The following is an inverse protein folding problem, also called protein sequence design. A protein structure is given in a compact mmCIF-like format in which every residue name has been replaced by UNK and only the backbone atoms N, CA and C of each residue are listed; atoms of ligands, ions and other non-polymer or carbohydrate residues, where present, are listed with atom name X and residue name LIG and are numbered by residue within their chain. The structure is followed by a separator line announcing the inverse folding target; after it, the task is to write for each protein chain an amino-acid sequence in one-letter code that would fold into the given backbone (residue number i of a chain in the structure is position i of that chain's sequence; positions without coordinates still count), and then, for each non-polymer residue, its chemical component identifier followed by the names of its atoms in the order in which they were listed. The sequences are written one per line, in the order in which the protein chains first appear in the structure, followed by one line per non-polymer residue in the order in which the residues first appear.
data_IF_515493192325
#
_entry.id   IF_515493192325
#
_cell.length_a   1.000
_cell.length_b   1.000
_cell.length_c   1.000
_cell.angle_alpha   90.00
_cell.angle_beta   90.00
_cell.angle_gamma   90.00
#
_symmetry.space_group_name_H-M   'P 1'
#
loop_
_entity.id
_entity.type
_entity.pdbx_description
1 polymer ?
#
# COMPACT_ATOMS: atom_id res chain seq x y z
N UNK A 1 3.04 2.21 -3.92
CA UNK A 1 4.53 1.87 -3.78
C UNK A 1 5.23 1.29 -4.52
N UNK A 2 5.92 1.87 -5.21
CA UNK A 2 6.81 0.93 -6.51
C UNK A 2 8.15 0.09 -6.03
N UNK A 3 7.89 -0.88 -6.74
CA UNK A 3 9.13 -1.87 -6.48
C UNK A 3 10.17 -2.14 -7.92
N UNK A 4 11.21 -1.94 -7.80
CA UNK A 4 11.92 -2.43 -8.93
C UNK A 4 12.83 -3.90 -9.47
N UNK A 5 12.43 -4.31 -10.07
CA UNK A 5 12.81 -5.45 -10.46
C UNK A 5 11.95 -7.10 -10.18
N UNK A 6 11.00 -6.60 -9.38
CA UNK A 6 10.31 -7.78 -9.44
C UNK A 6 9.52 -8.13 -10.12
N UNK A 7 9.19 -9.47 -10.37
CA UNK A 7 8.37 -10.15 -11.42
C UNK A 7 7.05 -10.38 -10.80
N UNK A 8 5.97 -10.37 -11.75
CA UNK A 8 4.68 -10.58 -11.39
C UNK A 8 4.55 -11.27 -10.07
N UNK A 9 4.76 -12.31 -9.68
CA UNK A 9 4.54 -13.55 -8.96
C UNK A 9 4.97 -12.34 -7.29
N UNK A 10 6.61 -11.63 -7.62
CA UNK A 10 6.78 -10.79 -6.19
C UNK A 10 6.03 -9.65 -5.99
N UNK A 11 5.41 -9.07 -7.31
CA UNK A 11 4.32 -8.03 -6.47
C UNK A 11 2.83 -8.71 -5.98
N UNK A 12 2.76 -9.74 -6.73
CA UNK A 12 1.49 -11.03 -5.97
C UNK A 12 1.62 -11.24 -4.20
N UNK A 13 2.93 -11.60 -3.85
CA UNK A 13 3.33 -11.78 -3.13
C UNK A 13 3.50 -10.76 -1.88
N UNK A 14 4.00 -9.86 -2.50
CA UNK A 14 4.55 -8.08 -1.57
C UNK A 14 2.74 -8.09 -1.44
N UNK A 15 1.69 -7.85 -2.51
CA UNK A 15 0.51 -7.53 -2.08
C UNK A 15 -0.74 -8.47 -0.85
N UNK A 16 -0.33 -9.52 -0.91
CA UNK A 16 -0.36 -10.59 0.38
C UNK A 16 0.64 -10.07 1.88
N UNK A 17 1.59 -10.07 1.46
CA UNK A 17 2.15 -9.04 2.84
C UNK A 17 1.62 -7.93 3.45
N UNK A 18 0.79 -6.99 2.34
CA UNK A 18 0.24 -5.90 2.70
C UNK A 18 -1.13 -6.04 2.83
N UNK A 19 -1.69 -7.09 2.86
CA UNK A 19 -3.07 -7.66 3.38
C UNK A 19 -2.90 -8.10 4.87
N UNK A 20 -1.56 -9.25 5.42
CA UNK A 20 -1.30 -8.66 6.47
C UNK A 20 -1.26 -7.55 7.49
N UNK A 21 -0.60 -6.67 6.72
CA UNK A 21 -0.02 -5.42 7.58
C UNK A 21 -1.47 -4.66 7.41
N UNK A 22 -2.71 -5.48 7.03
CA UNK A 22 -3.83 -4.43 7.18
C UNK A 22 -3.76 -3.54 6.10
N UNK A 23 -2.81 -3.55 5.39
CA UNK A 23 -3.17 -2.68 3.84
C UNK A 23 -3.91 -3.15 2.88
N UNK A 24 -4.65 -2.79 2.52
CA UNK A 24 -5.86 -2.85 1.32
C UNK A 24 -5.77 -2.31 -0.15
N UNK A 25 -5.88 -3.02 -1.04
CA UNK A 25 -5.95 -3.01 -2.54
C UNK A 25 -7.29 -1.95 -2.69
N UNK A 26 -8.18 -1.49 -1.89
CA UNK A 26 -9.80 -1.47 -2.57
C UNK A 26 -10.14 -0.30 -0.60
N UNK A 27 -11.06 0.54 -1.19
CA UNK A 27 -12.00 1.05 -0.30
C UNK A 27 -13.22 0.41 -0.05
N UNK A 28 -13.71 0.79 1.02
CA UNK A 28 -15.12 0.77 1.29
C UNK A 28 -15.95 1.91 1.36
N UNK A 29 -16.56 2.77 0.21
CA UNK A 29 -17.36 4.04 -0.22
C UNK A 29 -18.69 3.75 -0.33
N UNK A 30 -19.37 4.12 0.55
CA UNK A 30 -21.54 4.39 0.05
C UNK A 30 -21.87 2.59 -0.48
N UNK A 31 -21.19 1.81 0.49
CA UNK A 31 -21.74 0.27 0.16
C UNK A 31 -21.15 0.13 -0.88
N UNK A 32 -20.29 0.69 -1.56
CA UNK A 32 -19.43 -0.05 -2.78
C UNK A 32 -18.43 -0.31 -2.37
N UNK A 33 -17.47 -1.26 -3.18
CA UNK A 33 -16.00 -1.42 -2.64
C UNK A 33 -15.01 -0.86 -3.84
N UNK A 34 -14.34 -0.28 -4.00
CA UNK A 34 -13.76 0.39 -5.05
C UNK A 34 -12.41 0.28 -5.11
N UNK A 35 -11.14 -0.45 -5.93
CA UNK A 35 -10.40 -1.03 -6.20
C UNK A 35 -9.35 0.01 -6.56
N UNK A 36 -8.34 0.85 -5.48
CA UNK A 36 -7.53 1.19 -5.64
C UNK A 36 -6.27 1.16 -6.91
N UNK A 37 -5.87 2.24 -7.54
CA UNK A 37 -4.75 1.71 -8.42
C UNK A 37 -3.44 1.43 -7.90
N UNK A 38 -2.71 0.27 -8.79
CA UNK A 38 -1.85 -0.44 -8.39
C UNK A 38 -0.69 0.15 -7.56
N UNK A 39 -0.44 -0.52 -6.80
CA UNK A 39 0.76 0.24 -5.71
C UNK A 39 0.25 0.59 -4.90
N UNK A 40 -1.26 1.27 -4.75
CA UNK A 40 -1.46 2.47 -3.80
C UNK A 40 -2.16 1.10 -2.83
N UNK A 41 -2.30 1.54 -1.39
CA UNK A 41 -2.56 0.59 -0.71
C UNK A 41 -3.61 1.71 0.76
N UNK A 42 -4.67 1.27 1.44
CA UNK A 42 -5.03 2.10 2.48
C UNK A 42 -5.37 1.33 3.46
N UNK A 43 -5.53 1.81 5.00
CA UNK A 43 -5.54 1.23 5.90
C UNK A 43 -5.64 1.93 7.12
N UNK A 44 -6.37 1.36 7.70
CA UNK A 44 -6.45 2.21 9.27
C UNK A 44 -5.58 2.46 10.80
N UNK A 45 -4.85 3.04 11.13
CA UNK A 45 -4.24 2.43 11.93
C UNK A 45 -3.72 3.03 13.03
N UNK A 46 -3.60 2.69 14.48
CA UNK A 46 -2.85 3.57 15.33
C UNK A 46 -1.58 4.00 15.73
N UNK A 47 -0.79 4.62 14.64
CA UNK A 47 0.34 4.29 14.22
C UNK A 47 0.63 5.87 13.54
N UNK A 48 2.00 6.02 13.20
CA UNK A 48 2.67 7.13 12.71
C UNK A 48 2.32 6.80 11.31
N UNK A 49 3.05 7.76 10.20
CA UNK A 49 3.09 7.83 8.76
C UNK A 49 4.50 7.06 8.66
N UNK A 50 5.47 7.07 9.92
CA UNK A 50 6.74 6.72 9.41
C UNK A 50 6.40 4.91 10.32
N UNK A 51 5.44 5.19 11.10
CA UNK A 51 5.67 3.39 11.60
C UNK A 51 5.19 2.61 10.39
N UNK A 52 4.66 3.10 9.64
CA UNK A 52 3.93 2.54 8.34
C UNK A 52 4.87 2.31 7.18
N UNK A 53 5.56 3.45 7.22
CA UNK A 53 6.64 3.06 6.04
C UNK A 53 7.96 2.66 6.32
N UNK A 54 8.11 2.49 7.84
CA UNK A 54 9.13 1.56 7.95
C UNK A 54 8.46 -0.04 7.92
N UNK A 55 7.53 -0.47 8.58
CA UNK A 55 6.69 -1.37 7.95
C UNK A 55 6.53 -2.07 6.88
N UNK A 56 6.20 -1.06 5.61
CA UNK A 56 5.96 -0.85 4.70
C UNK A 56 7.64 -1.27 3.87
N UNK A 57 8.53 -0.52 4.10
CA UNK A 57 10.17 -0.94 3.56
C UNK A 57 10.78 -1.98 4.10
N UNK A 58 10.13 -3.05 5.26
CA UNK A 58 10.46 -4.03 6.00
C UNK A 58 10.01 -5.15 4.47
N UNK A 59 9.18 -5.23 4.50
CA UNK A 59 8.15 -6.04 3.45
C UNK A 59 8.87 -5.93 2.10
N UNK A 60 9.13 -4.67 1.64
CA UNK A 60 9.32 -4.16 0.37
C UNK A 60 10.56 -5.17 -0.21
N UNK A 61 11.82 -5.19 1.16
CA UNK A 61 13.08 -5.39 0.45
C UNK A 61 13.50 -6.67 0.30
N UNK A 62 12.25 -7.69 0.56
CA UNK A 62 12.46 -8.87 -0.03
C UNK A 62 11.95 -9.06 -1.86
N UNK A 63 11.52 -7.94 -2.32
CA UNK A 63 10.69 -7.79 -3.52
C UNK A 63 11.12 -6.80 -4.39
N UNK A 64 12.30 -5.94 -3.90
CA UNK A 64 12.95 -5.12 -4.62
C UNK A 64 14.72 -5.14 -4.97
N UNK A 65 14.94 -6.52 -5.84
CA UNK A 65 16.06 -6.72 -5.79
C UNK A 65 17.18 -5.81 -6.14
N UNK A 66 16.65 -4.81 -7.42
CA UNK A 66 17.17 -3.77 -8.11
C UNK A 66 18.03 -2.71 -7.57
N UNK A 67 16.91 -2.28 -6.92
CA UNK A 67 17.10 -0.98 -5.83
C UNK A 67 16.00 -0.74 -4.67
N UNK A 68 16.24 0.17 -3.73
CA UNK A 68 14.76 0.66 -2.90
C UNK A 68 13.74 0.86 -3.29
N UNK A 69 12.86 -0.03 -2.85
CA UNK A 69 11.75 0.35 -3.04
C UNK A 69 11.02 2.22 -3.00
N UNK A 70 9.95 2.60 -3.96
CA UNK A 70 9.87 4.29 -3.56
C UNK A 70 8.69 3.70 -2.80
N UNK A 71 8.46 4.52 -1.72
CA UNK A 71 7.39 4.36 -0.46
C UNK A 71 7.00 5.78 -0.31
N UNK A 72 5.87 6.15 -0.58
CA UNK A 72 5.37 7.11 -0.02
C UNK A 72 4.34 7.24 0.67
N UNK A 73 4.23 7.42 1.98
CA UNK A 73 2.90 7.22 3.09
C UNK A 73 2.25 8.93 3.19
N UNK A 74 1.22 9.27 3.67
CA UNK A 74 0.61 9.90 3.81
C UNK A 74 -0.57 9.59 4.83
N UNK A 75 -0.51 10.56 6.01
CA UNK A 75 -1.92 10.37 7.05
C UNK A 75 -3.51 11.51 5.84
N UNK A 76 -4.25 10.84 6.06
CA UNK A 76 -5.01 11.76 5.77
C UNK A 76 -6.28 11.84 7.33
N UNK A 77 -6.54 13.40 7.58
CA UNK A 77 -7.05 13.01 8.65
C UNK A 77 -8.93 13.30 8.52
N UNK A 78 -8.68 13.76 7.09
CA UNK A 78 -10.40 13.39 6.59
C UNK A 78 -10.42 12.87 5.05
N UNK A 79 -11.55 12.06 5.07
CA UNK A 79 -12.10 12.07 3.51
C UNK A 79 -10.93 11.11 2.47
N UNK A 80 -11.11 9.90 2.70
CA UNK A 80 -10.73 8.51 1.63
C UNK A 80 -11.34 8.69 0.61
N UNK A 81 -12.77 9.43 0.23
CA UNK A 81 -13.05 9.75 -1.46
C UNK A 81 -11.85 10.34 -1.93
N UNK A 82 -11.11 11.03 -2.10
CA UNK A 82 -9.84 11.87 -2.23
C UNK A 82 -9.18 10.86 -3.10
N UNK A 83 -9.26 9.67 -2.95
CA UNK A 83 -8.43 8.38 -3.27
C UNK A 83 -8.72 8.02 -4.63
N UNK A 84 -10.59 8.29 -5.30
CA UNK A 84 -10.96 8.27 -6.47
C UNK A 84 -11.49 9.73 -6.72
N UNK A 85 -11.01 9.70 -7.86
CA UNK A 85 -12.33 10.57 -8.80
C UNK A 85 -12.79 10.03 -9.69
N UNK A 86 -14.18 10.44 -10.00
CA UNK A 86 -15.24 9.92 -10.44
C UNK A 86 -15.03 9.94 -11.38
#
# INVERSE_FOLDING_TARGET
VELYGAEYDGYERFHEIMLELKLYRHISQQGKTLKLPDGTYFGAFNATAHDVLVAVRKAAKNFSPDNEASIFVCNFTDYDHLLYQA
#
